data_IF_448888010187
#
_entry.id   IF_448888010187
#
_cell.length_a   1.000
_cell.length_b   1.000
_cell.length_c   1.000
_cell.angle_alpha   90.00
_cell.angle_beta   90.00
_cell.angle_gamma   90.00
#
_symmetry.space_group_name_H-M   'P 1'
#
loop_
_entity.id
_entity.type
_entity.pdbx_description
1 polymer ?
#
# COMPACT_ATOMS: atom_id res chain seq x y z
N UNK A 1 8.96 12.95 -5.45
CA UNK A 1 8.46 11.78 -4.43
C UNK A 1 7.10 13.22 -3.68
N UNK A 2 6.16 13.22 -3.12
CA UNK A 2 5.54 13.68 -2.75
C UNK A 2 6.17 13.82 -1.22
N UNK A 3 5.77 14.97 -0.45
CA UNK A 3 6.64 15.57 0.73
C UNK A 3 5.63 15.80 1.89
N UNK A 4 5.90 15.42 3.07
CA UNK A 4 4.67 15.84 4.03
C UNK A 4 4.18 17.16 4.52
N UNK A 5 3.32 17.30 4.54
CA UNK A 5 2.57 18.35 4.56
C UNK A 5 1.45 18.82 3.05
N UNK A 6 1.46 18.06 2.08
CA UNK A 6 1.17 18.21 1.19
C UNK A 6 -0.16 17.28 0.36
N UNK A 7 -0.92 17.19 -0.02
CA UNK A 7 -2.10 16.47 -0.17
C UNK A 7 -1.91 15.29 -1.42
N UNK A 8 -2.39 14.27 -1.67
CA UNK A 8 -2.29 13.29 -2.17
C UNK A 8 -3.78 13.43 -2.92
N UNK A 9 -3.97 13.23 -4.58
CA UNK A 9 -5.45 13.66 -5.28
C UNK A 9 -5.90 11.83 -5.06
N UNK A 10 -7.16 11.72 -4.53
CA UNK A 10 -7.78 11.00 -3.53
C UNK A 10 -8.91 10.41 -4.54
N UNK A 11 -9.03 11.14 -5.53
CA UNK A 11 -10.01 10.69 -6.75
C UNK A 11 -10.29 9.48 -7.64
N UNK A 12 -8.30 8.48 -7.58
CA UNK A 12 -8.50 8.07 -7.93
C UNK A 12 -9.19 6.61 -7.82
N UNK A 13 -9.36 5.42 -8.77
CA UNK A 13 -10.20 4.07 -8.42
C UNK A 13 -9.19 3.38 -8.12
N UNK A 14 -9.09 2.17 -6.95
CA UNK A 14 -8.62 0.86 -6.77
C UNK A 14 -9.60 -0.22 -6.68
N UNK A 15 -9.49 -1.37 -6.89
CA UNK A 15 -9.68 -2.61 -6.45
C UNK A 15 -9.25 -2.59 -5.05
N UNK A 16 -9.87 -3.29 -4.22
CA UNK A 16 -9.37 -4.08 -2.30
C UNK A 16 -10.01 -4.96 -2.56
N UNK A 17 -9.23 -5.57 -1.71
CA UNK A 17 -9.73 -7.15 -1.06
C UNK A 17 -9.85 -6.63 0.94
N UNK A 18 -10.94 -7.18 1.19
CA UNK A 18 -11.32 -6.83 2.71
C UNK A 18 -11.46 -8.21 3.28
N UNK A 19 -10.93 -9.47 3.85
CA UNK A 19 -11.34 -10.67 3.66
C UNK A 19 -11.65 -11.31 2.98
N UNK A 20 -12.74 -12.12 2.29
CA UNK A 20 -12.85 -12.27 1.43
C UNK A 20 -14.02 -11.60 0.26
N UNK A 21 -14.08 -10.10 0.13
CA UNK A 21 -14.44 -9.48 -0.99
C UNK A 21 -13.57 -8.54 -1.39
N UNK A 22 -14.31 -8.46 -2.78
CA UNK A 22 -13.41 -7.51 -3.54
C UNK A 22 -14.60 -6.49 -3.58
N UNK A 23 -14.22 -5.48 -3.88
CA UNK A 23 -14.74 -4.03 -4.44
C UNK A 23 -14.00 -2.72 -5.08
N UNK A 24 -14.79 -2.08 -5.57
CA UNK A 24 -13.83 -1.04 -6.57
C UNK A 24 -14.36 0.09 -5.87
N UNK A 25 -13.21 0.92 -5.44
CA UNK A 25 -13.66 2.00 -4.28
C UNK A 25 -12.60 3.29 -4.69
N UNK A 26 -12.93 4.38 -4.51
CA UNK A 26 -11.94 5.55 -4.63
C UNK A 26 -11.18 5.54 -3.58
N UNK A 27 -9.93 6.06 -3.71
CA UNK A 27 -8.59 5.91 -2.66
C UNK A 27 -9.39 6.91 -1.27
N UNK A 28 -10.01 7.71 -2.02
CA UNK A 28 -10.42 8.70 -0.61
C UNK A 28 -11.44 7.66 0.23
N UNK A 29 -12.30 6.94 -0.27
CA UNK A 29 -13.27 5.94 0.75
C UNK A 29 -12.37 5.26 1.76
N UNK A 30 -10.77 5.09 1.28
CA UNK A 30 -10.36 4.47 2.68
C UNK A 30 -9.88 5.16 3.56
N UNK A 31 -9.79 6.56 3.19
CA UNK A 31 -9.36 7.49 4.34
C UNK A 31 -10.59 7.88 5.06
N UNK A 32 -11.22 7.35 5.95
CA UNK A 32 -12.42 6.83 7.25
C UNK A 32 -11.70 7.81 8.48
N UNK A 33 -10.41 7.57 8.74
CA UNK A 33 -9.50 7.95 9.99
C UNK A 33 -7.84 7.59 9.31
N UNK A 34 -7.23 8.51 9.60
CA UNK A 34 -5.38 8.51 9.41
C UNK A 34 -5.43 7.47 8.62
N UNK A 35 -4.87 7.27 7.73
CA UNK A 35 -4.40 5.75 7.18
C UNK A 35 -2.80 5.74 7.13
N UNK A 36 -2.54 4.26 7.46
CA UNK A 36 -1.59 4.07 6.97
C UNK A 36 -1.71 2.86 5.83
N UNK A 37 -0.39 3.61 4.66
CA UNK A 37 -0.50 3.21 3.17
C UNK A 37 1.00 2.50 3.03
N UNK A 38 1.05 1.20 2.48
CA UNK A 38 2.80 0.31 3.00
C UNK A 38 2.37 -0.04 1.72
N UNK A 39 3.14 0.23 0.52
CA UNK A 39 3.76 0.10 -0.98
C UNK A 39 4.05 -0.64 -0.56
N UNK A 40 4.17 -2.03 -1.68
CA UNK A 40 5.50 -3.23 -2.12
C UNK A 40 5.23 -3.42 -2.97
N UNK A 41 6.56 -4.49 -3.36
CA UNK A 41 6.20 -4.92 -4.70
C UNK A 41 5.58 -6.00 -5.21
N UNK A 42 5.32 -7.23 -4.71
CA UNK A 42 4.95 -8.16 -5.13
C UNK A 42 4.83 -9.23 -3.76
N UNK A 43 3.45 -9.68 -3.91
CA UNK A 43 3.21 -10.96 -3.01
C UNK A 43 3.92 -12.35 -3.20
N UNK A 44 4.34 -12.82 -1.62
CA UNK A 44 4.91 -14.10 -1.84
C UNK A 44 6.61 -13.85 -2.61
N UNK A 45 6.98 -12.54 -1.94
CA UNK A 45 8.49 -12.18 -2.32
C UNK A 45 9.28 -12.48 -1.12
N UNK A 46 10.65 -12.89 -0.46
CA UNK A 46 10.84 -12.80 0.89
C UNK A 46 10.62 -11.32 1.39
N UNK A 47 11.34 -10.22 0.42
CA UNK A 47 11.11 -8.78 1.48
C UNK A 47 9.59 -8.43 1.61
N UNK A 48 9.31 -8.43 0.74
CA UNK A 48 7.52 -7.91 0.63
C UNK A 48 6.81 -8.95 1.74
N UNK A 49 7.14 -10.18 2.08
CA UNK A 49 6.59 -10.95 2.55
C UNK A 49 7.20 -10.51 4.67
N UNK A 50 8.60 -9.75 4.58
CA UNK A 50 8.85 -10.27 6.00
C UNK A 50 8.38 -8.79 6.57
N UNK A 51 7.88 -7.13 5.06
CA UNK A 51 7.25 -6.42 5.03
C UNK A 51 5.88 -6.64 5.96
N UNK A 52 4.99 -7.54 5.07
CA UNK A 52 3.55 -7.61 5.32
C UNK A 52 3.64 -8.68 6.47
N UNK A 53 4.71 -9.14 7.11
CA UNK A 53 4.18 -10.48 8.62
C UNK A 53 4.27 -9.27 9.43
N UNK A 54 5.38 -8.09 9.34
CA UNK A 54 5.08 -7.56 10.54
C UNK A 54 4.15 -6.65 10.42
N UNK A 55 3.24 -6.13 9.20
CA UNK A 55 2.07 -5.38 9.86
C UNK A 55 0.86 -6.17 9.90
N UNK A 56 1.11 -7.65 9.66
CA UNK A 56 0.10 -8.78 10.48
C UNK A 56 -0.20 -8.54 11.73
N UNK A 57 1.02 -8.83 12.05
CA UNK A 57 1.69 -8.71 13.70
C UNK A 57 1.11 -7.15 14.70
N UNK A 58 1.59 -6.21 13.68
CA UNK A 58 0.95 -5.28 14.27
C UNK A 58 -0.49 -4.39 13.85
N UNK A 59 -0.98 -4.92 13.34
CA UNK A 59 -2.40 -4.87 12.99
C UNK A 59 -3.17 -4.01 13.90
N UNK A 60 -3.43 -5.00 14.61
CA UNK A 60 -4.25 -4.23 15.99
C UNK A 60 -3.91 -3.55 16.67
N UNK A 61 -3.17 -3.22 16.61
CA UNK A 61 -1.67 -2.05 17.45
C UNK A 61 -2.24 -0.85 16.48
N UNK A 62 -2.15 -0.85 14.93
CA UNK A 62 -2.72 0.31 14.63
C UNK A 62 -4.43 0.82 14.61
N UNK A 63 -4.42 -0.27 14.33
CA UNK A 63 -6.28 -0.34 14.90
C UNK A 63 -6.67 0.76 15.87
N UNK A 64 -6.02 0.24 17.15
CA UNK A 64 -6.16 0.62 18.44
C UNK A 64 -5.79 1.84 18.53
N UNK A 65 -4.90 2.41 17.97
CA UNK A 65 -4.36 3.88 18.11
C UNK A 65 -5.06 4.67 17.12
N UNK A 66 -6.25 3.97 16.14
CA UNK A 66 -6.89 5.31 15.55
C UNK A 66 -7.02 5.03 13.84
N UNK A 67 -5.86 3.96 13.34
CA UNK A 67 -5.54 3.70 12.17
C UNK A 67 -6.09 2.86 11.72
N UNK A 68 -6.20 3.52 9.95
CA UNK A 68 -6.77 2.91 8.81
C UNK A 68 -5.62 2.09 8.62
N UNK A 69 -5.05 0.60 8.25
CA UNK A 69 -4.01 -0.01 7.29
C UNK A 69 -4.20 -0.72 6.03
N UNK A 70 -3.51 -0.25 5.30
CA UNK A 70 -3.71 -0.73 3.74
C UNK A 70 -2.17 -0.80 3.25
N UNK A 71 -2.23 -2.11 2.70
CA UNK A 71 -1.20 -2.41 1.87
C UNK A 71 -1.43 -2.37 0.31
N UNK A 72 -0.29 -1.86 -0.46
CA UNK A 72 -1.07 -2.03 -1.71
C UNK A 72 0.74 -2.11 -2.94
N UNK A 73 -0.03 -3.53 -3.39
CA UNK A 73 1.26 -3.59 -4.85
C UNK A 73 0.13 -3.83 -6.21
N UNK A 74 1.01 -4.33 -6.80
CA UNK A 74 0.29 -4.37 -8.51
C UNK A 74 -0.39 -5.59 -8.53
N UNK A 75 0.00 -6.58 -7.48
CA UNK A 75 -1.00 -7.91 -7.42
C UNK A 75 -2.54 -7.79 -7.66
N UNK A 76 -3.13 -9.13 -8.55
CA UNK A 76 -4.50 -9.15 -8.46
C UNK A 76 -5.38 -9.14 -7.45
N UNK A 77 -6.71 -8.85 -7.35
CA UNK A 77 -7.09 -9.08 -6.43
C UNK A 77 -7.67 -10.35 -5.84
N UNK A 78 -7.66 -11.52 -7.11
CA UNK A 78 -7.10 -12.89 -6.72
C UNK A 78 -6.43 -13.77 -6.18
N UNK A 79 -5.05 -12.75 -6.41
CA UNK A 79 -3.97 -13.13 -5.66
C UNK A 79 -3.65 -12.32 -4.01
N UNK A 80 -4.31 -11.77 -4.18
CA UNK A 80 -4.53 -10.97 -2.58
C UNK A 80 -5.37 -11.53 -1.83
N UNK A 81 -6.41 -12.35 -2.59
CA UNK A 81 -7.77 -13.09 -1.55
C UNK A 81 -6.48 -14.23 -1.06
N UNK A 82 -5.84 -14.71 -2.32
CA UNK A 82 -5.12 -15.93 -1.70
C UNK A 82 -3.71 -15.51 -0.34
N UNK A 83 -2.85 -14.37 -0.61
CA UNK A 83 -2.46 -14.08 0.10
C UNK A 83 -3.05 -14.05 1.28
N UNK A 84 -4.17 -13.04 1.60
CA UNK A 84 -4.84 -12.46 2.45
C UNK A 84 -4.91 -13.76 3.84
N UNK A 85 -5.42 -14.89 3.05
CA UNK A 85 -5.81 -16.36 3.76
C UNK A 85 -4.51 -16.66 4.35
N UNK A 86 -3.16 -17.02 3.39
CA UNK A 86 -2.04 -17.36 3.70
C UNK A 86 -1.83 -16.96 5.25
N UNK A 87 -1.51 -15.86 4.82
CA UNK A 87 -0.85 -14.93 5.88
C UNK A 87 -1.48 -14.38 7.15
N UNK A 88 -2.76 -14.60 6.74
CA UNK A 88 -4.13 -13.97 8.53
C UNK A 88 -3.71 -12.71 8.02
N UNK A 89 -4.05 -11.92 7.15
CA UNK A 89 -4.16 -10.59 6.86
C UNK A 89 -5.61 -9.91 7.42
N UNK A 90 -5.35 -9.53 8.02
CA UNK A 90 -6.47 -8.20 8.34
C UNK A 90 -7.10 -7.48 8.36
N UNK A 91 -6.38 -6.52 7.48
CA UNK A 91 -6.19 -5.25 7.23
C UNK A 91 -6.97 -5.30 5.61
N UNK A 92 -6.94 -3.85 4.92
CA UNK A 92 -7.32 -3.78 3.59
C UNK A 92 -5.85 -4.45 2.73
N UNK A 93 -6.03 -5.06 1.48
CA UNK A 93 -5.19 -5.43 0.53
C UNK A 93 -5.62 -4.48 -0.86
N UNK A 94 -4.83 -3.67 -1.41
CA UNK A 94 -5.09 -2.75 -2.76
C UNK A 94 -4.64 -3.10 -3.87
N UNK A 95 -5.34 -3.45 -5.19
CA UNK A 95 -4.60 -4.13 -6.06
C UNK A 95 -4.67 -2.70 -6.88
N UNK A 96 -3.04 -2.28 -7.23
CA UNK A 96 -3.20 -1.13 -8.28
C UNK A 96 -2.35 -1.66 -9.24
N UNK A 97 -2.47 -1.71 -10.59
CA UNK A 97 -1.78 -2.86 -11.44
C UNK A 97 -0.96 -1.53 -12.54
N UNK A 98 -1.77 0.00 -12.06
CA UNK A 98 -1.39 0.97 -12.95
C UNK A 98 -0.87 2.05 -12.41
N UNK A 99 -0.19 1.65 -11.16
CA UNK A 99 0.82 2.19 -10.23
C UNK A 99 0.10 3.91 -10.09
N UNK A 100 -1.63 3.63 -10.10
CA UNK A 100 -2.16 4.75 -9.53
C UNK A 100 -1.89 6.11 -8.31
N UNK A 101 -1.69 5.05 -7.36
CA UNK A 101 -1.04 5.54 -5.88
C UNK A 101 0.60 6.34 -6.01
N UNK A 102 1.68 5.60 -7.06
CA UNK A 102 2.51 6.14 -7.06
C UNK A 102 2.66 7.33 -8.02
N UNK A 103 1.60 7.37 -8.89
CA UNK A 103 1.71 8.44 -9.58
C UNK A 103 0.86 9.61 -8.87
N UNK A 104 0.48 9.29 -7.69
CA UNK A 104 -0.28 10.39 -6.94
C UNK A 104 1.00 10.87 -5.94
N UNK A 105 1.42 10.06 -5.60
CA UNK A 105 2.60 10.17 -4.46
C UNK A 105 4.10 10.81 -5.55
N UNK A 106 3.89 10.55 -7.04
CA UNK A 106 4.58 10.91 -7.13
C UNK A 106 6.23 10.35 -6.82
N UNK A 107 6.06 8.74 -6.97
CA UNK A 107 7.01 7.57 -6.55
C UNK A 107 7.49 7.23 -7.32
N UNK A 108 6.89 6.97 -8.79
CA UNK A 108 7.09 5.71 -9.60
C UNK A 108 8.97 6.33 -10.03
N UNK A 109 9.43 5.31 -10.13
CA UNK A 109 11.25 5.10 -10.24
C UNK A 109 11.48 4.19 -11.34
N UNK A 110 12.95 4.49 -11.87
CA UNK A 110 13.12 3.30 -12.68
C UNK A 110 13.94 2.56 -11.92
N UNK A 111 13.49 1.40 -12.21
CA UNK A 111 14.65 0.24 -11.13
C UNK A 111 15.25 -0.82 -12.45
N UNK A 112 16.24 -1.64 -11.72
CA UNK A 112 17.23 -2.37 -13.09
C UNK A 112 16.80 -3.43 -11.67
N UNK A 113 17.14 -4.37 -13.16
CA UNK A 113 17.19 -6.14 -12.21
C UNK A 113 17.60 -6.78 -13.75
N UNK A 114 18.62 -7.65 -13.60
CA UNK A 114 19.33 -8.33 -14.44
C UNK A 114 19.97 -7.63 -15.94
N UNK A 115 20.07 -6.63 -15.25
CA UNK A 115 20.14 -5.56 -16.56
C UNK A 115 19.37 -5.00 -17.54
N UNK A 116 18.29 -4.96 -16.94
CA UNK A 116 16.62 -4.78 -17.81
C UNK A 116 16.37 -3.45 -16.59
N UNK A 117 16.27 -2.25 -17.43
CA UNK A 117 15.30 -1.50 -17.02
C UNK A 117 13.52 -1.30 -16.60
N UNK A 118 13.00 -0.94 -16.00
CA UNK A 118 11.72 -0.71 -15.73
C UNK A 118 11.57 0.22 -14.82
N UNK A 119 10.01 0.86 -15.05
CA UNK A 119 9.39 1.14 -14.03
C UNK A 119 8.77 1.00 -13.09
N UNK A 120 8.71 1.31 -11.70
CA UNK A 120 7.19 0.67 -10.65
C UNK A 120 7.59 1.67 -9.78
N UNK A 121 6.27 1.53 -8.61
CA UNK A 121 6.66 2.29 -7.14
C UNK A 121 7.46 1.85 -6.38
N UNK A 122 7.76 3.04 -5.49
CA UNK A 122 9.39 2.80 -4.39
C UNK A 122 8.04 2.06 -3.33
N UNK A 123 9.13 1.07 -2.61
CA UNK A 123 8.60 0.43 -1.59
C UNK A 123 8.70 1.28 -0.19
N UNK A 124 7.72 1.89 0.00
CA UNK A 124 7.48 2.78 0.93
C UNK A 124 6.56 2.87 1.75
N UNK A 125 6.14 3.79 2.96
CA UNK A 125 4.95 3.70 3.49
C UNK A 125 4.60 5.11 3.90
N UNK A 126 3.51 5.49 3.85
CA UNK A 126 2.79 6.62 4.31
C UNK A 126 1.40 7.17 5.02
N UNK A 127 1.54 7.99 6.00
CA UNK A 127 0.53 8.11 6.66
C UNK A 127 -0.44 9.53 6.41
N UNK A 128 -1.60 8.71 5.68
CA UNK A 128 -2.61 9.93 4.85
C UNK A 128 -3.75 10.36 5.85
N UNK A 129 -3.75 11.58 5.87
CA UNK A 129 -5.21 11.91 6.72
C UNK A 129 -5.98 12.07 6.26
N UNK A 130 -7.18 12.09 6.67
CA UNK A 130 -8.63 11.89 6.36
C UNK A 130 -9.05 13.24 5.11
N UNK A 131 -8.32 14.04 4.91
CA UNK A 131 -8.25 15.28 3.83
C UNK A 131 -7.28 15.06 2.47
N UNK A 132 -6.36 13.75 2.83
CA UNK A 132 -5.70 13.55 1.66
C UNK A 132 -4.05 14.16 2.28
N UNK A 133 -3.53 14.55 3.71
CA UNK A 133 -2.92 15.28 3.88
C UNK A 133 -1.80 14.15 3.68
N UNK A 134 -0.40 14.62 3.18
CA UNK A 134 0.50 13.09 3.88
C UNK A 134 0.97 13.62 5.64
N UNK A 135 1.03 13.09 6.45
CA UNK A 135 1.24 13.39 7.89
C UNK A 135 2.94 12.58 7.52
N UNK A 136 3.16 11.49 7.28
CA UNK A 136 4.63 10.97 7.50
C UNK A 136 4.79 10.40 6.18
N UNK A 137 6.10 9.85 5.84
CA UNK A 137 6.63 9.11 4.88
C UNK A 137 7.95 8.13 5.47
N UNK A 138 8.14 7.02 5.19
CA UNK A 138 9.22 5.92 5.78
C UNK A 138 9.20 5.25 4.32
N UNK A 139 10.50 5.78 3.89
CA UNK A 139 11.08 5.03 2.52
C UNK A 139 11.75 3.57 3.24
N UNK A 140 11.13 2.50 2.20
CA UNK A 140 11.59 1.09 2.71
C UNK A 140 13.06 0.88 1.57
N UNK A 141 13.86 1.52 1.50
CA UNK A 141 15.15 1.69 0.91
C UNK A 141 16.06 0.29 1.01
N UNK A 142 16.10 0.57 2.47
CA UNK A 142 17.10 -0.55 3.42
C UNK A 142 16.22 -1.67 4.05
N UNK A 143 15.13 -1.71 3.20
CA UNK A 143 14.13 -3.17 3.77
C UNK A 143 14.64 -4.06 1.97
N UNK A 144 15.93 -4.30 2.22
CA UNK A 144 16.20 -5.04 0.96
C UNK A 144 16.80 -6.63 1.78
#
# INVERSE_FOLDING_TARGET
>A
MITTGKKVKTGFRLKIVQGDEEKEIKFKELLTRPTIVSVYMRNNTPGCDRQNDSLVEHAQDFDKQGYNLVALSRDTCGSHRKYAAKKGVSYTLASDPDDRFAQATDSVIEKSMYGRKFTGPSRSAYVIDTDGTVLAIAAHAGLR
#
